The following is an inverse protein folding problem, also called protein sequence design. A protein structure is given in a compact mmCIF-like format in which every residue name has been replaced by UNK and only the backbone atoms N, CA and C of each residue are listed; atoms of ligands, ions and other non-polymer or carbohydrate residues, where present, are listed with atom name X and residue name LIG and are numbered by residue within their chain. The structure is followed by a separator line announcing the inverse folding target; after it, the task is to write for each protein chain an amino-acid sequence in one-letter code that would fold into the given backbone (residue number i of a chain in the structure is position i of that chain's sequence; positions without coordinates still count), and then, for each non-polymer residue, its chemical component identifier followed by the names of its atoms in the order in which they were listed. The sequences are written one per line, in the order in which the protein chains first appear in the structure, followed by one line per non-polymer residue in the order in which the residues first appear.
data_IF_859040365601
#
_entry.id   IF_859040365601
#
_cell.length_a   1.000
_cell.length_b   1.000
_cell.length_c   1.000
_cell.angle_alpha   90.00
_cell.angle_beta   90.00
_cell.angle_gamma   90.00
#
_symmetry.space_group_name_H-M   'P 1'
#
loop_
_entity.id
_entity.type
_entity.pdbx_description
1 polymer ?
#
# COMPACT_ATOMS: atom_id res chain seq x y z
N UNK A 1 -24.59 5.06 13.26
CA UNK A 1 -24.42 5.90 14.33
C UNK A 1 -24.31 5.92 15.45
N UNK A 2 -24.10 4.67 15.40
CA UNK A 2 -23.41 4.48 17.06
C UNK A 2 -21.61 5.17 17.26
N UNK A 3 -20.96 5.00 15.84
CA UNK A 3 -19.94 5.70 15.92
C UNK A 3 -19.76 7.28 16.31
N UNK A 4 -21.01 7.73 15.86
CA UNK A 4 -20.70 9.78 16.12
C UNK A 4 -20.66 9.66 18.15
N UNK A 5 -21.76 9.20 18.32
CA UNK A 5 -22.04 8.66 20.11
C UNK A 5 -21.11 8.97 20.85
N UNK A 6 -20.17 7.86 20.14
CA UNK A 6 -18.85 7.54 21.34
C UNK A 6 -17.81 8.96 21.15
N UNK A 7 -17.49 9.22 20.03
CA UNK A 7 -16.61 10.34 19.74
C UNK A 7 -17.19 11.44 20.46
N UNK A 8 -18.29 11.81 20.71
CA UNK A 8 -19.00 13.20 21.48
C UNK A 8 -18.67 12.91 23.32
N UNK A 9 -18.64 11.51 23.91
CA UNK A 9 -18.30 11.08 24.95
C UNK A 9 -17.22 11.19 25.34
N UNK A 10 -16.26 10.84 24.35
CA UNK A 10 -15.13 10.89 24.33
C UNK A 10 -14.30 12.15 24.51
N UNK A 11 -14.95 13.13 23.44
CA UNK A 11 -14.71 14.53 23.45
C UNK A 11 -14.86 15.46 25.19
N UNK A 12 -16.37 14.87 25.45
CA UNK A 12 -16.72 15.75 26.51
C UNK A 12 -15.62 15.08 28.06
N UNK A 13 -15.39 13.94 27.90
CA UNK A 13 -14.60 13.21 29.11
C UNK A 13 -13.25 13.70 29.08
N UNK A 14 -12.84 14.15 27.76
CA UNK A 14 -11.59 15.07 27.74
C UNK A 14 -11.55 16.12 27.77
N UNK A 15 -12.50 16.84 27.99
CA UNK A 15 -12.83 18.63 28.22
C UNK A 15 -13.03 18.74 29.91
N UNK A 16 -13.99 17.64 30.22
CA UNK A 16 -14.31 17.41 31.61
C UNK A 16 -12.97 17.03 32.54
N UNK A 17 -11.37 16.04 31.90
CA UNK A 17 -10.53 16.04 32.40
C UNK A 17 -9.43 17.27 32.57
N UNK A 18 -9.72 17.79 31.71
CA UNK A 18 -8.74 19.27 31.28
C UNK A 18 -9.05 20.45 32.06
N UNK A 19 -10.02 20.16 32.23
CA UNK A 19 -11.17 21.38 33.47
C UNK A 19 -10.88 20.58 35.00
N UNK A 20 -10.60 19.59 35.19
CA UNK A 20 -10.23 19.10 36.46
C UNK A 20 -8.97 18.96 36.99
N UNK A 21 -7.89 19.04 36.06
CA UNK A 21 -6.56 19.09 36.03
C UNK A 21 -5.79 20.35 35.99
N UNK A 22 -6.92 21.33 36.41
CA UNK A 22 -6.22 22.98 36.82
C UNK A 22 -5.37 23.78 35.93
N UNK A 23 -5.56 22.94 34.58
CA UNK A 23 -4.78 23.89 33.57
C UNK A 23 -5.58 25.22 33.05
N UNK A 24 -6.08 26.24 34.11
CA UNK A 24 -6.47 27.07 34.14
C UNK A 24 -5.61 28.73 33.77
N UNK A 25 -4.27 28.10 34.07
CA UNK A 25 -3.46 29.56 34.04
C UNK A 25 -2.88 29.74 32.92
N UNK A 26 -2.70 29.11 31.27
CA UNK A 26 -2.74 29.80 30.14
C UNK A 26 -3.75 30.08 29.69
N UNK A 27 -3.19 31.79 29.46
CA UNK A 27 -3.94 32.41 28.37
C UNK A 27 -4.36 32.09 27.26
N UNK A 28 -5.26 31.36 26.61
CA UNK A 28 -5.69 31.12 25.37
C UNK A 28 -6.00 32.14 24.64
N UNK A 29 -4.94 32.59 23.52
CA UNK A 29 -5.35 33.47 22.75
C UNK A 29 -6.36 33.23 21.92
N UNK A 30 -7.39 33.37 21.85
CA UNK A 30 -8.65 33.58 20.90
C UNK A 30 -8.35 34.28 19.49
N UNK A 31 -8.14 34.04 18.38
CA UNK A 31 -8.14 34.82 17.57
C UNK A 31 -9.26 35.78 17.14
N UNK A 32 -9.51 36.71 16.42
CA UNK A 32 -10.67 37.26 16.37
C UNK A 32 -11.38 36.75 15.86
N UNK A 33 -12.94 36.98 16.29
CA UNK A 33 -13.91 36.08 16.30
C UNK A 33 -14.24 34.79 16.46
N UNK A 34 -13.14 34.03 16.98
CA UNK A 34 -13.09 32.58 17.56
C UNK A 34 -13.94 32.91 18.86
N UNK A 35 -14.74 31.80 19.12
CA UNK A 35 -15.86 31.91 20.51
C UNK A 35 -15.07 30.74 20.95
N UNK A 36 -14.45 29.74 20.65
CA UNK A 36 -14.31 28.49 21.55
C UNK A 36 -12.36 28.01 20.64
N UNK A 37 -11.97 27.99 21.55
CA UNK A 37 -10.42 27.19 20.91
C UNK A 37 -10.17 26.03 21.38
N UNK A 38 -10.16 24.82 21.03
CA UNK A 38 -9.32 23.56 21.06
C UNK A 38 -7.91 23.68 21.06
N UNK A 39 -7.46 23.05 22.06
CA UNK A 39 -5.72 22.91 22.34
C UNK A 39 -5.89 21.38 23.14
N UNK A 40 -5.27 20.69 22.18
CA UNK A 40 -4.75 18.69 22.17
C UNK A 40 -3.09 19.62 22.86
N UNK A 41 -2.90 19.18 24.09
CA UNK A 41 -1.23 18.71 24.59
C UNK A 41 -0.77 20.08 24.44
N UNK A 42 -0.99 21.62 24.98
CA UNK A 42 -0.95 22.78 24.69
C UNK A 42 -0.86 23.33 23.70
N UNK A 43 -1.48 22.70 22.43
CA UNK A 43 -1.31 22.86 20.90
C UNK A 43 -3.07 23.04 20.71
N UNK A 44 -2.69 24.41 20.30
CA UNK A 44 -4.12 25.45 19.37
C UNK A 44 -4.36 24.76 18.42
N UNK A 45 -5.12 23.65 18.39
CA UNK A 45 -6.06 23.36 17.02
C UNK A 45 -6.29 24.64 15.82
N UNK A 46 -6.24 25.10 14.96
CA UNK A 46 -6.87 26.07 14.22
C UNK A 46 -7.28 25.27 13.08
N UNK A 47 -7.25 24.38 12.80
CA UNK A 47 -8.04 23.87 11.30
C UNK A 47 -8.62 22.59 11.47
N UNK A 48 -8.86 21.69 11.08
CA UNK A 48 -9.36 19.99 11.09
C UNK A 48 -8.99 19.93 12.51
N UNK A 49 -10.27 20.09 13.33
CA UNK A 49 -9.71 19.72 14.84
C UNK A 49 -10.31 18.35 14.79
N UNK A 50 -11.07 17.61 13.98
CA UNK A 50 -11.69 16.39 13.45
C UNK A 50 -10.45 15.08 13.83
N UNK A 51 -9.48 15.10 12.73
CA UNK A 51 -8.22 14.41 12.86
C UNK A 51 -7.32 14.51 14.08
N UNK A 52 -6.73 15.41 14.90
CA UNK A 52 -6.07 15.34 16.01
C UNK A 52 -6.78 14.80 17.14
N UNK A 53 -8.04 15.04 17.33
CA UNK A 53 -9.25 14.24 18.74
C UNK A 53 -8.99 13.11 18.13
N UNK A 54 -9.12 12.44 16.70
CA UNK A 54 -9.28 11.18 16.26
C UNK A 54 -7.86 10.18 16.81
N UNK A 55 -6.76 11.15 16.07
CA UNK A 55 -5.63 10.72 16.45
C UNK A 55 -5.11 10.21 18.16
N UNK A 56 -5.51 11.20 18.81
CA UNK A 56 -5.52 11.08 20.05
C UNK A 56 -6.53 10.26 20.78
N UNK A 57 -7.60 9.89 20.58
CA UNK A 57 -8.68 9.22 20.99
C UNK A 57 -7.88 7.44 20.51
N UNK A 58 -7.48 7.74 19.18
CA UNK A 58 -7.73 5.93 19.34
C UNK A 58 -5.94 5.63 19.58
N UNK A 59 -4.87 6.88 20.20
CA UNK A 59 -3.87 6.40 20.41
C UNK A 59 -4.12 5.51 21.94
N UNK A 60 -5.23 6.30 23.05
CA UNK A 60 -5.09 5.85 23.98
C UNK A 60 -5.69 4.71 23.76
N UNK A 61 -6.44 4.24 23.27
CA UNK A 61 -6.74 3.07 22.94
C UNK A 61 -6.05 2.11 22.53
N UNK A 62 -4.94 2.31 21.30
CA UNK A 62 -3.90 1.96 21.42
C UNK A 62 -3.12 1.36 22.54
N UNK A 63 -2.96 2.69 23.20
CA UNK A 63 -1.79 2.38 24.96
C UNK A 63 -2.82 0.53 25.65
N UNK A 64 -4.05 1.08 25.90
CA UNK A 64 -4.90 0.61 26.73
C UNK A 64 -4.67 -0.95 25.73
N UNK A 65 -4.92 -1.33 24.67
CA UNK A 65 -4.64 -2.53 23.91
C UNK A 65 -3.39 -3.30 23.83
N UNK A 66 -2.26 -2.34 23.44
CA UNK A 66 -0.90 -3.36 23.89
C UNK A 66 -0.41 -3.55 25.20
N UNK A 67 -1.19 -2.54 26.24
CA UNK A 67 -1.31 -3.12 27.48
C UNK A 67 -1.48 -4.10 28.10
N UNK A 68 -2.52 -4.63 27.62
CA UNK A 68 -3.52 -5.52 28.28
C UNK A 68 -3.09 -6.80 27.00
N UNK A 69 -2.16 -6.79 26.25
CA UNK A 69 -1.98 -8.03 25.87
C UNK A 69 -1.59 -9.17 26.51
N UNK A 70 -2.04 -10.17 26.62
CA UNK A 70 -1.39 -11.53 27.39
C UNK A 70 0.09 -12.09 27.07
N UNK A 71 0.30 -11.71 26.26
CA UNK A 71 1.64 -12.19 25.59
C UNK A 71 2.10 -10.60 25.13
N UNK A 72 3.80 -10.31 25.78
CA UNK A 72 4.67 -9.46 25.53
C UNK A 72 3.53 -7.85 25.87
N UNK A 73 3.31 -7.90 26.89
CA UNK A 73 2.23 -6.71 27.38
C UNK A 73 3.34 -5.51 27.10
N UNK A 74 3.13 -4.22 26.48
CA UNK A 74 3.72 -3.04 26.05
C UNK A 74 3.64 -2.12 27.92
N UNK A 75 4.75 -1.31 28.26
CA UNK A 75 5.05 -0.28 28.66
C UNK A 75 4.43 0.56 28.40
N UNK A 76 3.95 1.73 29.26
CA UNK A 76 4.20 2.70 29.53
C UNK A 76 4.83 3.39 28.41
N UNK A 77 6.67 3.57 29.14
CA UNK A 77 7.32 4.13 28.57
C UNK A 77 8.18 3.50 27.29
N UNK A 78 7.41 2.44 26.73
CA UNK A 78 7.70 1.79 25.60
C UNK A 78 7.12 2.64 24.54
N UNK A 79 5.77 2.15 24.92
CA UNK A 79 4.19 3.08 23.78
C UNK A 79 4.82 4.53 23.70
N UNK A 80 5.40 5.25 24.73
CA UNK A 80 5.76 6.74 25.21
C UNK A 80 6.80 7.31 23.85
N UNK A 81 7.82 6.08 24.03
CA UNK A 81 8.72 6.24 23.25
C UNK A 81 8.59 6.58 21.18
N UNK A 82 7.51 5.69 21.05
CA UNK A 82 6.60 5.62 19.62
C UNK A 82 6.52 6.75 18.77
N UNK A 83 6.95 6.88 17.48
CA UNK A 83 6.47 8.07 16.61
C UNK A 83 5.34 7.45 16.13
N UNK A 84 3.99 7.79 16.75
CA UNK A 84 2.68 7.38 16.15
C UNK A 84 2.13 8.53 15.38
N UNK A 85 2.79 9.86 15.41
CA UNK A 85 1.90 10.50 14.26
C UNK A 85 3.01 10.28 12.70
N UNK A 86 4.12 9.74 12.77
CA UNK A 86 4.65 9.75 11.42
C UNK A 86 4.33 7.97 11.03
N UNK A 87 3.81 7.32 11.92
CA UNK A 87 3.31 6.17 11.86
C UNK A 87 1.79 5.94 10.63
N UNK A 88 1.11 6.85 11.44
CA UNK A 88 -0.35 7.30 11.11
C UNK A 88 -0.50 7.79 9.70
N UNK A 89 0.80 8.38 9.41
CA UNK A 89 0.72 9.44 8.23
C UNK A 89 1.19 8.31 6.93
N UNK A 90 2.25 7.33 7.39
CA UNK A 90 2.29 6.38 6.26
C UNK A 90 1.56 5.92 6.41
N UNK A 91 1.04 5.21 7.24
CA UNK A 91 -0.46 3.80 7.08
C UNK A 91 -1.68 4.62 6.52
N UNK A 92 -2.15 6.26 6.17
CA UNK A 92 -3.23 6.56 5.71
C UNK A 92 -2.72 6.52 4.11
N UNK A 93 -1.60 6.32 3.27
CA UNK A 93 -0.81 6.00 2.18
C UNK A 93 -1.29 4.61 1.59
N UNK A 94 -1.00 3.60 2.48
CA UNK A 94 -0.95 2.35 2.37
C UNK A 94 -2.78 1.64 1.77
N UNK A 95 -2.75 0.80 1.01
CA UNK A 95 -3.78 -0.20 0.80
C UNK A 95 -4.72 -0.89 1.96
N UNK A 96 -5.64 -1.07 1.92
CA UNK A 96 -6.34 -1.59 2.92
C UNK A 96 -5.69 -2.76 2.96
N UNK A 97 -5.47 -3.92 2.02
CA UNK A 97 -5.02 -5.23 2.07
C UNK A 97 -3.29 -5.46 2.75
N UNK A 98 -2.58 -3.91 2.56
CA UNK A 98 -1.44 -3.44 3.43
C UNK A 98 -1.95 -3.52 4.95
N UNK A 99 -2.53 -2.58 5.49
CA UNK A 99 -3.44 -2.72 6.58
C UNK A 99 -3.68 -4.24 7.34
N UNK A 100 -4.63 -4.59 6.82
CA UNK A 100 -4.56 -6.25 7.18
C UNK A 100 -3.97 -7.02 7.29
N UNK A 101 -2.89 -7.08 6.20
CA UNK A 101 -1.28 -7.90 6.88
C UNK A 101 -1.12 -7.07 7.70
N UNK A 102 -0.22 -5.84 7.83
CA UNK A 102 0.34 -5.85 9.15
C UNK A 102 -0.40 -5.77 10.49
N UNK A 103 -1.47 -5.17 10.65
CA UNK A 103 -2.28 -5.45 12.08
C UNK A 103 -2.10 -6.98 11.96
N UNK A 104 -2.43 -8.53 11.22
CA UNK A 104 -1.94 -9.47 11.50
C UNK A 104 -0.44 -9.89 12.21
N UNK A 105 0.18 -9.19 10.93
CA UNK A 105 1.66 -9.38 11.29
C UNK A 105 2.31 -9.06 13.29
N UNK A 106 1.75 -8.00 13.31
CA UNK A 106 2.18 -7.01 14.94
C UNK A 106 0.96 -7.57 15.68
N UNK A 107 0.01 -8.71 15.66
CA UNK A 107 -0.66 -9.74 16.57
C UNK A 107 -0.22 -10.81 16.62
N UNK A 108 0.52 -11.12 15.41
CA UNK A 108 0.82 -12.47 15.48
C UNK A 108 0.27 -13.67 14.63
N UNK A 109 -0.96 -12.89 14.29
CA UNK A 109 -1.73 -13.76 13.23
C UNK A 109 -1.45 -14.04 12.06
N UNK A 110 -0.46 -13.57 11.42
CA UNK A 110 0.10 -13.55 10.04
C UNK A 110 -0.18 -15.32 9.90
N UNK A 111 -0.36 -15.86 9.00
CA UNK A 111 -0.63 -16.97 8.12
C UNK A 111 0.91 -17.79 8.13
N UNK A 112 1.77 -17.33 9.50
CA UNK A 112 2.94 -18.55 9.55
C UNK A 112 2.61 -20.05 9.40
N UNK A 113 3.42 -21.16 9.73
CA UNK A 113 3.05 -22.72 9.96
C UNK A 113 2.69 -22.88 11.34
N UNK A 114 3.48 -22.29 12.68
CA UNK A 114 2.76 -22.01 13.60
C UNK A 114 1.25 -21.93 13.70
N UNK A 115 1.28 -20.35 13.18
CA UNK A 115 -0.29 -19.72 13.85
C UNK A 115 -1.67 -20.90 12.64
N UNK A 116 -0.85 -20.94 11.26
CA UNK A 116 -1.70 -22.17 10.45
C UNK A 116 -2.27 -23.46 11.67
N UNK A 117 -1.32 -24.10 11.79
CA UNK A 117 -1.36 -25.51 12.58
C UNK A 117 -2.39 -25.33 13.95
N UNK A 118 -2.09 -24.13 14.83
CA UNK A 118 -2.97 -23.22 15.87
C UNK A 118 -4.51 -23.28 15.11
N UNK A 119 -4.46 -22.92 14.39
CA UNK A 119 -5.82 -22.36 13.64
C UNK A 119 -6.33 -23.67 13.14
N UNK A 120 -6.32 -24.70 12.20
CA UNK A 120 -6.59 -26.29 11.77
C UNK A 120 -7.13 -26.92 13.36
N UNK A 121 -6.30 -27.12 14.03
CA UNK A 121 -6.44 -27.79 15.51
C UNK A 121 -5.67 -29.23 14.62
N UNK A 122 -4.88 -29.35 13.42
CA UNK A 122 -4.48 -30.71 13.13
C UNK A 122 -3.62 -31.15 14.21
N UNK A 123 -3.02 -32.60 14.86
CA UNK A 123 -1.93 -32.80 15.60
C UNK A 123 -1.05 -33.04 14.67
N UNK A 124 0.04 -32.58 14.91
CA UNK A 124 1.60 -32.96 14.24
C UNK A 124 1.59 -32.04 12.72
N UNK A 125 1.09 -31.09 12.87
CA UNK A 125 1.02 -30.29 11.73
C UNK A 125 2.66 -30.04 11.70
N UNK A 126 3.08 -29.53 10.69
CA UNK A 126 4.36 -29.06 10.55
C UNK A 126 4.23 -27.60 10.59
N UNK A 127 5.16 -27.23 11.63
CA UNK A 127 5.11 -25.60 12.05
C UNK A 127 6.80 -25.39 11.22
N UNK A 128 7.42 -25.92 10.89
CA UNK A 128 8.96 -25.40 9.95
C UNK A 128 8.98 -24.72 8.94
N UNK A 129 9.33 -23.65 9.22
CA UNK A 129 9.85 -22.46 8.04
C UNK A 129 10.17 -22.91 6.54
N UNK A 130 9.30 -22.92 5.51
CA UNK A 130 9.85 -23.54 4.17
C UNK A 130 11.46 -22.96 3.59
N UNK A 131 11.75 -22.25 4.37
CA UNK A 131 12.89 -21.48 3.92
C UNK A 131 14.46 -22.35 4.82
N UNK A 132 13.98 -22.44 5.96
CA UNK A 132 15.28 -22.57 6.81
C UNK A 132 15.35 -23.91 7.74
N UNK A 133 14.02 -24.68 7.53
CA UNK A 133 13.63 -25.36 8.52
C UNK A 133 12.98 -25.51 9.96
N UNK A 134 13.81 -23.74 10.51
CA UNK A 134 13.00 -23.89 11.99
C UNK A 134 12.07 -23.52 12.77
N UNK A 135 10.97 -23.35 13.53
CA UNK A 135 10.46 -22.77 13.82
C UNK A 135 9.37 -22.02 13.20
N UNK A 136 8.32 -21.89 12.23
CA UNK A 136 8.09 -20.76 12.24
C UNK A 136 6.67 -19.86 13.02
N UNK A 137 7.55 -18.96 13.37
CA UNK A 137 6.35 -17.83 14.07
C UNK A 137 6.48 -16.41 13.44
N UNK A 138 5.74 -15.43 13.90
CA UNK A 138 5.92 -13.88 13.40
C UNK A 138 6.92 -13.46 13.22
N UNK A 139 7.85 -13.45 14.36
CA UNK A 139 9.11 -13.07 14.38
C UNK A 139 10.12 -13.60 13.83
N UNK A 140 9.80 -14.87 13.85
CA UNK A 140 11.26 -15.65 12.82
C UNK A 140 11.37 -15.27 11.75
N UNK A 141 10.15 -14.46 10.96
CA UNK A 141 9.96 -14.03 9.51
C UNK A 141 10.95 -13.07 9.30
N UNK A 142 11.03 -11.93 10.03
CA UNK A 142 12.07 -11.25 10.22
C UNK A 142 14.29 -11.79 10.46
N UNK A 143 13.67 -13.19 11.08
CA UNK A 143 14.98 -13.54 11.61
C UNK A 143 15.35 -14.77 11.15
N UNK A 144 15.13 -14.94 10.26
CA UNK A 144 14.85 -16.67 9.41
C UNK A 144 16.58 -16.17 8.63
N UNK A 145 17.31 -17.23 8.81
CA UNK A 145 19.28 -17.02 8.39
C UNK A 145 18.90 -18.11 7.34
N UNK A 146 17.93 -18.32 6.30
CA UNK A 146 18.21 -18.88 5.12
C UNK A 146 18.88 -17.89 4.35
N UNK A 147 19.86 -18.41 3.62
CA UNK A 147 21.01 -17.33 2.37
C UNK A 147 19.80 -16.51 2.06
N UNK A 148 19.18 -16.88 1.15
CA UNK A 148 18.27 -16.17 0.17
C UNK A 148 17.31 -15.18 0.63
N UNK A 149 16.71 -15.46 2.02
CA UNK A 149 16.02 -14.41 3.02
C UNK A 149 16.91 -13.64 3.68
N UNK A 150 18.30 -13.82 3.63
CA UNK A 150 19.56 -12.99 4.31
C UNK A 150 19.61 -12.02 3.13
N UNK A 151 20.08 -12.72 1.92
CA UNK A 151 20.34 -12.26 0.83
C UNK A 151 19.01 -10.45 0.38
N UNK A 152 18.04 -11.32 0.46
CA UNK A 152 16.98 -10.07 -0.01
C UNK A 152 17.08 -9.18 1.00
N UNK A 153 17.08 -9.52 2.69
CA UNK A 153 17.32 -8.10 3.69
C UNK A 153 19.03 -7.44 2.77
N UNK A 154 19.82 -7.96 2.98
CA UNK A 154 20.87 -6.91 2.30
C UNK A 154 20.29 -5.88 0.95
N UNK A 155 19.68 -6.59 0.06
CA UNK A 155 19.02 -6.44 -0.88
C UNK A 155 18.63 -4.99 -0.54
N UNK A 156 17.75 -5.09 0.12
CA UNK A 156 16.90 -4.07 0.34
C UNK A 156 17.20 -3.25 0.94
N UNK A 157 18.09 -3.29 2.43
CA UNK A 157 18.78 -2.68 2.80
C UNK A 157 19.71 -1.48 2.13
N UNK A 158 20.56 -2.33 1.35
CA UNK A 158 21.50 -1.53 -0.19
C UNK A 158 20.24 -0.40 -0.93
N UNK A 159 19.16 -0.91 -0.89
CA UNK A 159 18.18 0.16 -1.34
C UNK A 159 17.52 1.17 -0.49
N UNK A 160 17.76 1.14 0.39
CA UNK A 160 17.34 1.96 1.49
C UNK A 160 18.55 2.90 1.87
N UNK A 161 19.76 2.13 2.16
CA UNK A 161 20.97 3.10 2.53
C UNK A 161 21.43 4.47 0.85
N UNK A 162 20.60 3.64 -0.23
CA UNK A 162 20.85 4.74 -1.29
C UNK A 162 20.03 5.69 -1.05
N UNK A 163 18.63 5.11 -0.45
CA UNK A 163 17.45 6.54 -0.70
C UNK A 163 17.88 7.25 0.44
N UNK A 164 18.50 6.79 1.81
CA UNK A 164 19.08 7.53 2.55
C UNK A 164 19.98 8.43 2.64
N UNK A 165 21.08 8.03 1.71
CA UNK A 165 22.23 8.87 1.43
C UNK A 165 22.08 10.08 0.68
N UNK A 166 21.16 9.44 -0.96
CA UNK A 166 21.27 10.29 -1.99
C UNK A 166 19.69 11.33 -1.99
N UNK A 167 18.69 10.23 -1.43
CA UNK A 167 17.83 11.07 -2.15
C UNK A 167 16.91 11.63 -0.79
N UNK A 168 17.29 11.48 0.00
CA UNK A 168 16.32 11.94 1.22
C UNK A 168 17.36 13.32 2.52
N UNK A 169 18.36 13.17 2.04
CA UNK A 169 19.39 14.70 2.28
C UNK A 169 19.31 13.80 4.25
N UNK A 170 19.55 12.42 4.53
CA UNK A 170 19.67 12.11 6.08
C UNK A 170 20.96 11.87 6.34
N UNK A 171 20.71 12.77 7.70
CA UNK A 171 22.50 12.99 8.35
C UNK A 171 23.19 11.58 8.65
N UNK A 172 24.48 11.58 8.10
CA UNK A 172 25.26 10.11 7.47
C UNK A 172 25.21 9.87 9.19
N UNK A 173 25.80 9.99 9.75
CA UNK A 173 25.82 9.18 11.20
C UNK A 173 24.24 8.22 11.36
N UNK A 174 23.42 9.41 11.39
CA UNK A 174 21.95 8.54 11.23
C UNK A 174 21.51 7.12 10.02
N UNK A 175 21.95 7.21 8.87
CA UNK A 175 22.13 6.66 7.75
C UNK A 175 22.70 5.54 8.15
N UNK A 176 24.38 5.54 8.60
CA UNK A 176 24.67 4.59 8.92
C UNK A 176 24.08 3.64 10.04
N UNK A 177 23.87 3.94 11.41
CA UNK A 177 23.37 3.40 12.13
C UNK A 177 22.33 2.82 12.10
N UNK A 178 21.30 3.42 11.11
CA UNK A 178 20.16 2.65 10.80
C UNK A 178 20.36 1.46 9.80
N UNK A 179 20.73 1.28 8.78
CA UNK A 179 21.70 0.31 7.83
C UNK A 179 22.31 -0.63 8.98
N UNK A 180 23.12 -0.20 9.48
CA UNK A 180 23.90 -1.52 10.62
C UNK A 180 22.64 -2.15 11.52
N UNK A 181 21.63 -1.03 11.94
CA UNK A 181 20.79 -2.30 13.29
C UNK A 181 19.62 -2.87 12.30
N UNK A 182 19.79 -3.18 10.66
CA UNK A 182 18.28 -3.45 10.10
C UNK A 182 19.30 -4.91 9.90
N UNK A 183 20.56 -4.72 9.47
CA UNK A 183 21.32 -6.06 9.09
C UNK A 183 22.19 -6.73 10.40
N UNK A 184 22.10 -6.34 11.96
CA UNK A 184 22.14 -6.93 13.04
C UNK A 184 21.21 -7.79 13.73
N UNK A 185 19.87 -7.63 12.90
CA UNK A 185 19.08 -8.15 12.70
C UNK A 185 18.22 -8.68 14.57
N UNK A 186 18.69 -7.70 15.31
CA UNK A 186 18.86 -7.91 17.04
C UNK A 186 19.03 -8.42 17.53
N UNK A 187 20.71 -9.06 16.65
CA UNK A 187 21.64 -10.11 17.45
C UNK A 187 22.08 -9.21 19.21
N UNK A 188 22.15 -7.96 19.07
CA UNK A 188 22.46 -7.31 20.04
C UNK A 188 21.79 -6.06 20.40
N UNK A 189 21.80 -5.30 21.81
CA UNK A 189 21.03 -3.94 21.48
C UNK A 189 21.80 -2.88 20.71
N UNK A 190 20.99 -1.72 20.46
CA UNK A 190 21.14 -1.05 19.64
C UNK A 190 22.59 0.17 20.25
N UNK A 191 21.97 0.18 21.53
CA UNK A 191 23.59 1.16 22.16
C UNK A 191 24.53 0.32 22.13
N UNK A 192 24.65 -0.66 21.88
CA UNK A 192 26.10 -1.57 22.07
C UNK A 192 26.50 -1.93 20.93
N UNK A 193 25.80 -1.39 19.83
CA UNK A 193 27.00 -1.70 18.15
C UNK A 193 27.97 -0.93 18.06
N UNK A 194 28.39 0.02 18.70
CA UNK A 194 29.60 0.81 18.49
C UNK A 194 29.29 2.29 19.62
N UNK A 195 30.62 2.96 19.41
CA UNK A 195 30.92 4.17 19.76
C UNK A 195 29.79 5.13 18.95
N UNK A 196 29.38 5.87 19.69
CA UNK A 196 27.80 6.76 19.33
C UNK A 196 28.02 8.22 19.94
N UNK A 197 27.90 8.94 19.25
CA UNK A 197 27.64 10.56 19.53
C UNK A 197 26.59 10.23 20.56
N UNK A 198 26.80 11.62 21.61
CA UNK A 198 25.16 11.80 22.41
C UNK A 198 24.24 11.47 22.05
N UNK A 199 23.92 12.05 21.03
CA UNK A 199 22.64 12.17 19.98
C UNK A 199 21.89 10.45 19.54
N UNK A 200 23.39 10.22 19.10
CA UNK A 200 23.18 8.70 18.76
C UNK A 200 22.94 7.83 19.92
N UNK A 201 23.42 8.14 20.76
CA UNK A 201 23.21 6.70 21.97
C UNK A 201 21.90 7.04 22.77
N UNK A 202 21.30 8.23 22.92
CA UNK A 202 19.87 8.81 23.52
C UNK A 202 18.94 8.20 22.38
N UNK A 203 19.27 8.12 20.77
CA UNK A 203 18.14 7.19 20.11
C UNK A 203 18.08 5.54 20.24
N UNK A 204 19.59 5.63 20.51
CA UNK A 204 19.72 4.03 20.61
C UNK A 204 18.73 3.56 21.75
N UNK A 205 18.95 4.37 23.04
CA UNK A 205 18.45 3.40 24.15
C UNK A 205 16.78 3.64 23.75
N UNK A 206 16.09 4.52 23.36
CA UNK A 206 14.62 4.69 22.74
C UNK A 206 14.51 3.73 22.49
N UNK A 207 15.41 3.57 21.27
CA UNK A 207 14.81 2.49 19.89
C UNK A 207 15.15 0.82 20.75
N UNK A 208 15.43 0.58 21.40
CA UNK A 208 15.99 -0.61 22.28
C UNK A 208 14.69 -0.96 23.34
N UNK A 209 14.02 -0.11 24.06
CA UNK A 209 13.20 0.29 24.42
C UNK A 209 11.85 -0.48 24.25
N UNK A 210 11.56 0.08 22.37
CA UNK A 210 11.02 -0.14 21.88
C UNK A 210 11.64 -1.78 21.08
N UNK A 211 12.45 -2.07 20.51
CA UNK A 211 12.67 -3.27 20.40
C UNK A 211 13.24 -3.29 18.94
N UNK A 212 13.83 -4.29 18.09
CA UNK A 212 14.14 -4.72 16.86
C UNK A 212 12.82 -5.55 16.18
N UNK A 213 12.25 -5.75 16.78
CA UNK A 213 11.26 -6.29 16.11
C UNK A 213 9.80 -5.69 16.09
N UNK A 214 9.76 -4.65 16.90
CA UNK A 214 8.80 -3.67 16.47
C UNK A 214 9.20 -2.87 15.77
N UNK A 215 10.47 -2.25 15.95
CA UNK A 215 11.64 -1.05 14.40
C UNK A 215 10.91 -1.84 13.39
N UNK A 216 10.77 -3.03 13.22
CA UNK A 216 11.06 -3.77 11.63
C UNK A 216 9.41 -3.70 11.68
N UNK A 217 8.36 -3.71 12.63
CA UNK A 217 6.87 -3.51 12.78
C UNK A 217 6.80 -2.19 12.11
N UNK A 218 7.25 -1.17 11.97
CA UNK A 218 7.01 0.23 11.72
C UNK A 218 7.36 1.35 13.21
N UNK A 219 7.78 0.76 14.25
CA UNK A 219 7.44 1.33 15.47
C UNK A 219 9.11 1.40 15.75
N UNK A 220 9.36 3.16 15.50
CA UNK A 220 10.33 3.76 15.15
C UNK A 220 10.33 4.82 16.74
N UNK A 221 11.48 4.90 17.26
CA UNK A 221 11.78 5.88 18.31
C UNK A 221 11.06 7.57 17.65
N UNK A 222 10.73 8.26 18.02
CA UNK A 222 10.51 9.86 18.11
C UNK A 222 11.48 10.24 17.48
N UNK A 223 12.78 10.00 18.19
CA UNK A 223 13.94 10.83 18.54
C UNK A 223 14.83 10.74 16.14
N UNK A 224 14.46 9.46 15.80
CA UNK A 224 14.49 9.07 14.49
C UNK A 224 13.70 10.40 13.57
N UNK A 225 12.51 11.27 13.75
CA UNK A 225 12.62 12.55 13.20
C UNK A 225 13.29 13.46 14.01
N UNK A 226 13.28 13.63 15.12
CA UNK A 226 13.62 15.02 16.17
C UNK A 226 15.44 14.77 15.48
N UNK A 227 16.33 14.00 15.51
CA UNK A 227 17.41 13.79 15.15
C UNK A 227 17.70 14.50 13.42
N UNK A 228 16.80 13.97 12.36
CA UNK A 228 16.72 14.43 11.25
C UNK A 228 16.14 15.40 10.88
N UNK A 229 14.73 16.06 11.70
CA UNK A 229 14.54 17.54 11.28
C UNK A 229 15.32 18.83 11.73
N UNK A 230 16.19 18.09 12.89
CA UNK A 230 17.45 19.38 13.28
C UNK A 230 18.35 19.37 12.20
N UNK A 231 18.71 18.41 11.52
CA UNK A 231 19.84 17.93 10.54
C UNK A 231 19.64 18.84 9.62
N UNK A 232 18.05 18.67 8.82
CA UNK A 232 17.65 19.35 7.75
C UNK A 232 17.58 20.77 8.08
N UNK A 233 17.15 21.38 8.86
CA UNK A 233 16.96 22.97 9.64
C UNK A 233 18.53 23.50 9.77
N UNK A 234 19.28 22.49 10.21
CA UNK A 234 20.60 23.58 10.16
C UNK A 234 21.34 23.28 8.70
N UNK A 235 20.95 22.65 7.89
CA UNK A 235 21.47 22.59 6.83
C UNK A 235 21.10 23.08 5.60
N UNK A 236 19.77 23.57 6.29
CA UNK A 236 19.16 24.57 5.35
C UNK A 236 18.60 24.26 4.08
N UNK A 237 18.34 22.58 3.92
CA UNK A 237 17.13 22.11 3.15
C UNK A 237 15.66 22.72 3.61
N UNK A 238 14.86 22.36 2.05
CA UNK A 238 14.15 22.21 1.62
C UNK A 238 13.13 20.93 1.95
N UNK A 239 13.89 19.96 2.51
CA UNK A 239 12.93 18.82 2.72
C UNK A 239 12.30 18.95 4.16
N UNK A 240 11.29 18.17 3.76
CA UNK A 240 10.78 18.28 5.31
C UNK A 240 10.83 16.52 6.18
N UNK A 241 11.17 17.35 7.41
CA UNK A 241 11.72 15.99 8.47
C UNK A 241 10.26 15.20 8.61
N UNK A 242 9.27 15.91 8.78
CA UNK A 242 8.08 14.83 8.72
C UNK A 242 7.76 14.24 7.13
N UNK A 243 8.07 14.21 6.38
CA UNK A 243 7.91 13.53 5.35
C UNK A 243 8.86 12.61 5.03
N UNK A 244 9.97 12.89 5.66
CA UNK A 244 11.41 11.80 5.72
C UNK A 244 10.79 10.78 6.59
N UNK A 245 10.48 10.66 7.65
CA UNK A 245 10.14 10.18 8.78
C UNK A 245 8.71 8.68 8.40
N UNK A 246 8.08 9.67 7.83
CA UNK A 246 7.05 8.98 6.30
C UNK A 246 7.14 7.96 5.72
N UNK A 247 8.36 8.50 4.97
CA UNK A 247 8.71 7.65 3.88
C UNK A 247 9.74 6.97 5.01
N UNK A 248 10.33 7.06 5.68
CA UNK A 248 11.52 5.71 6.28
C UNK A 248 10.21 4.99 6.91
N UNK A 249 9.21 5.22 7.62
CA UNK A 249 8.79 4.42 8.27
C UNK A 249 8.14 3.31 7.19
N UNK A 250 7.56 4.06 6.00
CA UNK A 250 6.91 3.19 4.92
C UNK A 250 7.95 2.06 4.22
N UNK A 251 9.04 2.39 3.85
CA UNK A 251 10.63 1.61 3.48
C UNK A 251 10.93 0.36 4.57
N UNK A 252 10.81 0.79 6.17
CA UNK A 252 10.86 -0.61 6.70
C UNK A 252 10.12 -1.65 6.75
N UNK A 253 8.62 -0.74 6.71
CA UNK A 253 7.74 -2.08 6.41
C UNK A 253 7.82 -2.54 5.25
N UNK A 254 8.45 -1.89 3.84
CA UNK A 254 8.49 -2.22 3.20
C UNK A 254 9.44 -3.67 3.07
N UNK A 255 10.61 -3.67 3.89
CA UNK A 255 11.72 -4.26 3.60
C UNK A 255 10.66 -5.65 4.73
N UNK A 256 10.56 -5.97 5.71
CA UNK A 256 9.35 -6.71 6.37
C UNK A 256 8.26 -7.20 5.42
N UNK A 257 7.54 -6.52 4.72
CA UNK A 257 6.69 -7.26 3.74
C UNK A 257 7.20 -7.76 2.53
N UNK A 258 8.36 -7.62 2.33
CA UNK A 258 9.13 -8.17 1.33
C UNK A 258 9.34 -9.76 1.77
N UNK A 259 10.09 -9.84 3.36
CA UNK A 259 10.27 -10.91 3.53
C UNK A 259 8.98 -11.92 3.88
N UNK A 260 7.76 -11.00 3.89
CA UNK A 260 6.64 -11.94 4.10
C UNK A 260 6.20 -12.56 2.63
N UNK A 261 6.62 -11.75 1.22
CA UNK A 261 6.21 -12.00 0.07
C UNK A 261 6.93 -13.35 -0.03
N UNK A 262 8.20 -12.92 -0.39
CA UNK A 262 9.18 -13.78 -0.58
C UNK A 262 8.55 -15.81 0.03
N UNK A 263 8.66 -15.53 1.42
CA UNK A 263 8.71 -16.74 2.31
C UNK A 263 7.31 -17.44 1.60
N UNK A 264 5.89 -16.33 1.26
CA UNK A 264 5.01 -17.49 0.63
C UNK A 264 5.15 -17.47 -0.68
N UNK A 265 5.60 -16.68 -1.58
CA UNK A 265 6.24 -17.18 -2.36
C UNK A 265 6.93 -18.74 -2.05
N UNK A 266 8.14 -18.52 -1.71
CA UNK A 266 8.82 -20.04 -1.40
C UNK A 266 7.82 -21.17 -0.85
N UNK A 267 7.00 -20.86 -0.16
CA UNK A 267 5.90 -21.66 0.31
C UNK A 267 5.20 -22.36 -0.79
N UNK A 268 4.51 -21.52 -1.68
CA UNK A 268 3.32 -21.51 -2.93
C UNK A 268 3.92 -22.29 -3.74
N UNK A 269 5.35 -22.43 -4.04
CA UNK A 269 5.71 -22.47 -5.66
C UNK A 269 7.38 -23.55 -5.49
N UNK A 270 7.80 -23.56 -4.73
CA UNK A 270 8.63 -24.62 -3.92
C UNK A 270 7.94 -26.02 -3.45
N UNK A 271 6.79 -25.92 -3.56
CA UNK A 271 5.98 -26.66 -3.07
C UNK A 271 5.20 -27.58 -4.15
N UNK A 272 4.77 -26.91 -5.16
CA UNK A 272 4.07 -27.28 -6.35
C UNK A 272 4.61 -26.84 -7.73
N UNK A 273 5.69 -25.80 -7.82
CA UNK A 273 6.13 -25.56 -9.20
C UNK A 273 4.21 -25.03 -9.85
N UNK A 274 3.23 -25.18 -9.27
CA UNK A 274 2.16 -25.53 -9.66
C UNK A 274 1.87 -24.26 -10.46
N UNK A 275 1.90 -23.13 -9.24
CA UNK A 275 0.91 -21.59 -9.43
C UNK A 275 1.63 -20.96 -10.51
N UNK A 276 3.32 -20.75 -10.68
CA UNK A 276 3.79 -20.54 -11.75
C UNK A 276 3.03 -21.36 -13.13
N UNK A 277 3.59 -22.60 -13.18
CA UNK A 277 3.25 -23.63 -14.15
C UNK A 277 1.76 -22.93 -14.46
N UNK A 278 1.02 -23.09 -13.76
CA UNK A 278 -0.65 -22.39 -14.00
C UNK A 278 -0.71 -21.28 -14.73
N UNK A 279 -0.11 -20.44 -14.23
CA UNK A 279 -0.09 -18.63 -14.35
C UNK A 279 0.29 -18.91 -16.05
N UNK A 280 1.82 -19.82 -16.59
CA UNK A 280 2.35 -19.73 -17.56
C UNK A 280 1.50 -20.55 -18.60
N UNK A 281 0.76 -21.62 -18.12
CA UNK A 281 -0.54 -21.83 -19.02
C UNK A 281 -1.28 -21.18 -19.48
N UNK A 282 -1.69 -20.30 -18.30
CA UNK A 282 -2.82 -19.45 -18.51
C UNK A 282 -2.52 -18.01 -18.99
N UNK A 283 -1.14 -17.82 -19.69
CA UNK A 283 -0.95 -16.68 -20.48
C UNK A 283 -0.68 -17.58 -21.78
N UNK A 284 -0.48 -18.57 -21.94
CA UNK A 284 -0.40 -19.23 -22.97
C UNK A 284 -1.52 -19.47 -23.37
N UNK A 285 -2.49 -19.75 -22.66
CA UNK A 285 -4.25 -19.77 -23.94
C UNK A 285 -4.31 -19.07 -24.14
N UNK A 286 -3.92 -17.46 -23.44
CA UNK A 286 -4.64 -16.03 -23.31
C UNK A 286 -3.47 -16.04 -24.62
N UNK A 287 -2.71 -15.81 -24.85
CA UNK A 287 -1.58 -15.65 -26.03
C UNK A 287 -1.87 -16.23 -27.15
N UNK A 288 -2.25 -17.38 -27.08
CA UNK A 288 -3.23 -18.06 -28.46
C UNK A 288 -3.86 -17.85 -28.75
N UNK A 289 -5.31 -17.42 -28.35
CA UNK A 289 -6.49 -16.91 -28.05
C UNK A 289 -6.37 -15.52 -28.74
N UNK A 290 -5.12 -15.02 -28.41
CA UNK A 290 -5.06 -13.38 -29.36
C UNK A 290 -4.32 -13.39 -30.59
N UNK A 291 -3.76 -14.73 -31.27
CA UNK A 291 -2.93 -14.79 -31.91
C UNK A 291 -3.55 -14.63 -33.43
N UNK A 292 -4.95 -14.54 -33.35
CA UNK A 292 -5.73 -14.73 -34.68
C UNK A 292 -6.17 -13.68 -34.71
N UNK A 293 -6.14 -12.31 -33.67
CA UNK A 293 -6.46 -10.79 -34.14
C UNK A 293 -6.43 -10.14 -35.50
N UNK A 294 -7.43 -9.89 -36.10
CA UNK A 294 -6.93 -9.43 -37.81
C UNK A 294 -6.72 -7.64 -37.29
N UNK A 295 -6.21 -6.98 -37.92
CA UNK A 295 -5.77 -5.25 -38.04
C UNK A 295 -7.45 -4.57 -37.86
N UNK A 296 -8.13 -5.32 -38.43
CA UNK A 296 -9.38 -4.56 -37.61
C UNK A 296 -10.02 -4.67 -36.28
N UNK A 297 -9.67 -5.57 -35.44
CA UNK A 297 -10.19 -5.98 -34.11
C UNK A 297 -9.82 -4.68 -33.20
N UNK A 298 -8.44 -4.32 -33.61
CA UNK A 298 -7.53 -3.20 -33.05
C UNK A 298 -7.72 -1.39 -33.47
N UNK A 299 -7.61 -0.27 -32.63
CA UNK A 299 -7.87 0.67 -33.47
C UNK A 299 -6.42 1.07 -33.89
N UNK A 300 -6.22 1.85 -35.29
CA UNK A 300 -5.14 2.08 -36.28
C UNK A 300 -4.07 2.70 -35.33
N UNK A 301 -4.04 2.79 -34.18
CA UNK A 301 -2.99 3.59 -33.42
C UNK A 301 -2.42 2.46 -32.99
N UNK A 302 -3.14 1.34 -32.64
CA UNK A 302 -2.34 0.16 -32.08
C UNK A 302 -2.03 -1.33 -32.51
N UNK A 303 -1.90 -0.87 -34.27
CA UNK A 303 -1.75 -2.04 -34.98
C UNK A 303 -0.29 -2.65 -34.95
N UNK A 304 0.65 -1.46 -34.11
CA UNK A 304 2.06 -2.44 -34.13
C UNK A 304 1.85 -3.14 -32.91
N UNK A 305 1.05 -3.46 -32.43
CA UNK A 305 1.16 -4.76 -31.13
C UNK A 305 1.01 -5.94 -31.81
N UNK A 306 0.53 -6.21 -33.48
CA UNK A 306 0.28 -7.27 -33.78
C UNK A 306 1.36 -7.22 -34.85
N UNK A 307 2.17 -6.50 -35.48
CA UNK A 307 3.56 -6.56 -35.95
C UNK A 307 4.66 -7.18 -35.13
N UNK A 308 4.60 -7.36 -33.62
CA UNK A 308 5.52 -8.21 -33.38
C UNK A 308 5.47 -9.42 -33.59
N UNK A 309 6.69 -10.46 -33.65
CA UNK A 309 6.48 -11.96 -34.11
C UNK A 309 5.81 -12.72 -33.06
N UNK A 310 4.85 -13.33 -32.92
CA UNK A 310 4.19 -14.19 -32.19
C UNK A 310 5.08 -15.03 -31.53
N UNK A 311 6.35 -15.63 -32.35
CA UNK A 311 6.98 -16.86 -31.88
C UNK A 311 8.01 -16.28 -30.86
N UNK A 312 8.65 -15.00 -30.89
CA UNK A 312 9.08 -14.49 -30.05
C UNK A 312 8.99 -14.01 -28.86
N UNK A 313 7.37 -13.72 -28.56
CA UNK A 313 6.72 -13.55 -27.92
C UNK A 313 6.90 -14.21 -27.14
N UNK A 314 6.37 -15.49 -27.61
CA UNK A 314 5.99 -16.93 -26.63
C UNK A 314 7.11 -17.08 -25.91
N UNK A 315 8.29 -16.82 -26.63
CA UNK A 315 9.47 -17.56 -26.09
C UNK A 315 10.26 -16.25 -25.14
N UNK A 316 9.33 -14.71 -25.22
CA UNK A 316 9.75 -14.35 -24.30
C UNK A 316 9.68 -14.58 -22.67
N UNK A 317 10.04 -13.71 -21.97
CA UNK A 317 9.78 -13.74 -20.19
C UNK A 317 8.49 -13.34 -20.05
N UNK A 318 7.64 -14.07 -18.68
CA UNK A 318 6.47 -13.51 -18.51
C UNK A 318 5.56 -12.18 -18.37
N UNK A 319 6.49 -11.11 -18.43
CA UNK A 319 6.28 -10.20 -17.77
C UNK A 319 6.31 -9.35 -19.35
N UNK A 320 6.70 -9.53 -20.20
CA UNK A 320 7.16 -9.22 -22.09
C UNK A 320 5.19 -9.96 -22.03
N UNK A 321 5.17 -10.95 -21.94
CA UNK A 321 4.11 -11.26 -22.50
C UNK A 321 2.58 -10.93 -22.04
N UNK A 322 2.38 -10.64 -20.58
CA UNK A 322 1.22 -10.17 -19.32
C UNK A 322 1.55 -8.55 -20.04
N UNK A 323 2.58 -7.56 -20.43
CA UNK A 323 2.26 -6.31 -20.35
C UNK A 323 1.71 -6.03 -22.50
N UNK A 324 2.16 -7.51 -23.41
CA UNK A 324 1.46 -7.24 -24.39
C UNK A 324 0.12 -7.87 -24.23
N UNK A 325 -0.35 -9.00 -23.70
CA UNK A 325 -1.74 -9.09 -23.38
C UNK A 325 -2.73 -8.37 -22.95
N UNK A 326 -2.09 -7.33 -21.68
CA UNK A 326 -2.59 -6.21 -21.29
C UNK A 326 -3.08 -4.85 -21.97
N UNK A 327 -1.98 -4.80 -23.32
CA UNK A 327 -2.07 -3.94 -24.22
C UNK A 327 -3.18 -4.00 -25.57
N UNK A 328 -3.14 -5.24 -25.73
CA UNK A 328 -3.78 -5.42 -26.46
C UNK A 328 -5.70 -5.50 -25.80
N UNK A 329 -5.33 -6.39 -24.53
CA UNK A 329 -7.34 -5.94 -24.24
C UNK A 329 -7.49 -4.37 -23.98
N UNK A 330 -6.41 -4.04 -24.09
CA UNK A 330 -7.05 -2.28 -23.67
C UNK A 330 -7.24 -1.95 -25.44
N UNK A 331 -6.63 -2.26 -25.82
CA UNK A 331 -6.80 -1.66 -27.67
C UNK A 331 -8.05 -2.41 -28.10
N UNK A 332 -8.47 -3.77 -27.86
CA UNK A 332 -9.87 -4.33 -28.13
C UNK A 332 -10.98 -3.73 -27.81
N UNK A 333 -10.74 -3.25 -26.36
CA UNK A 333 -11.41 -2.33 -24.96
C UNK A 333 -11.85 -1.11 -25.89
N UNK A 334 -10.89 -0.50 -26.56
CA UNK A 334 -10.81 0.89 -27.27
C UNK A 334 -11.92 1.16 -28.34
N UNK A 335 -11.32 -0.08 -29.40
CA UNK A 335 -12.20 -0.84 -30.62
C UNK A 335 -13.85 -0.87 -30.16
N UNK A 336 -14.02 -1.99 -29.58
CA UNK A 336 -15.39 -1.99 -29.49
C UNK A 336 -16.01 -0.77 -28.42
N UNK A 337 -15.62 -0.05 -27.59
CA UNK A 337 -15.92 1.52 -27.46
C UNK A 337 -16.48 2.54 -28.27
N UNK A 338 -15.28 2.41 -29.62
CA UNK A 338 -15.85 3.29 -30.54
C UNK A 338 -16.74 2.69 -31.58
N UNK A 339 -16.56 1.26 -31.61
CA UNK A 339 -18.23 0.76 -32.62
C UNK A 339 -18.98 1.12 -31.71
N UNK A 340 -19.32 1.04 -30.78
CA UNK A 340 -20.10 1.14 -29.60
C UNK A 340 -20.69 2.75 -30.25
N UNK A 341 -19.64 3.32 -29.91
CA UNK A 341 -20.39 4.85 -29.82
C UNK A 341 -21.04 5.42 -31.42
N UNK A 342 -19.55 4.65 -32.52
CA UNK A 342 -20.40 4.77 -33.73
C UNK A 342 -21.82 4.34 -34.01
N UNK A 343 -22.09 3.37 -33.90
CA UNK A 343 -23.40 2.19 -33.93
C UNK A 343 -24.84 3.74 -33.19
N UNK A 344 -24.12 4.06 -31.56
CA UNK A 344 -25.34 5.24 -31.12
C UNK A 344 -25.51 6.13 -31.78
N UNK A 345 -24.41 6.94 -32.36
CA UNK A 345 -24.49 7.87 -32.98
C UNK A 345 -25.29 7.88 -34.77
N UNK A 346 -25.19 6.36 -35.58
CA UNK A 346 -25.77 6.37 -36.58
C UNK A 346 -27.62 5.90 -36.13
N UNK A 347 -27.43 5.19 -34.60
CA UNK A 347 -29.10 5.24 -35.15
C UNK A 347 -29.66 6.61 -34.22
N UNK A 348 -29.11 7.69 -33.45
CA UNK A 348 -29.17 9.08 -33.29
C UNK A 348 -29.99 9.59 -34.54
N UNK A 349 -28.38 9.62 -35.56
CA UNK A 349 -28.64 10.35 -37.02
C UNK A 349 -30.27 9.73 -37.76
N UNK A 350 -30.50 8.49 -37.90
CA UNK A 350 -31.35 7.69 -38.63
C UNK A 350 -32.74 8.02 -37.60
N UNK A 351 -32.91 8.21 -36.36
CA UNK A 351 -34.11 8.86 -36.02
C UNK A 351 -34.06 10.19 -36.26
N UNK A 352 -32.76 11.25 -36.17
CA UNK A 352 -33.06 12.25 -36.98
C UNK A 352 -33.98 12.76 -38.30
N UNK A 353 -32.93 12.43 -39.16
CA UNK A 353 -33.24 11.82 -40.59
C UNK A 353 -34.99 11.34 -40.93
N UNK A 354 -35.52 10.30 -39.81
CA UNK A 354 -36.93 10.09 -40.12
C UNK A 354 -37.58 11.13 -39.67
N UNK A 355 -37.24 11.90 -39.04
CA UNK A 355 -38.32 12.86 -38.41
C UNK A 355 -38.45 14.64 -39.44
N UNK A 356 -37.20 14.51 -40.17
CA UNK A 356 -37.18 15.75 -41.10
C UNK A 356 -37.70 15.74 -42.39
N UNK A 357 -38.35 16.42 -42.58
CA UNK A 357 -38.95 16.85 -44.02
C UNK A 357 -38.14 16.76 -44.98
N UNK A 358 -38.51 16.54 -46.22
CA UNK A 358 -37.37 16.09 -47.36
C UNK A 358 -36.44 17.31 -47.74
N UNK A 359 -36.76 18.31 -47.54
CA UNK A 359 -36.07 19.65 -47.95
C UNK A 359 -35.12 20.12 -46.66
N UNK A 360 -35.12 19.85 -45.58
CA UNK A 360 -34.21 19.96 -44.87
C UNK A 360 -32.73 18.88 -45.05
N UNK A 361 -33.32 17.43 -45.32
CA UNK A 361 -32.63 16.47 -45.73
C UNK A 361 -31.14 16.81 -46.50
N UNK A 362 -31.50 17.33 -47.43
CA UNK A 362 -30.28 18.15 -48.30
C UNK A 362 -29.61 18.82 -47.53
N UNK A 363 -29.94 20.13 -46.93
CA UNK A 363 -28.78 20.52 -46.00
C UNK A 363 -28.19 19.69 -45.18
N UNK A 364 -28.47 18.84 -44.50
CA UNK A 364 -28.14 17.85 -43.36
C UNK A 364 -26.26 16.93 -44.07
N UNK A 365 -26.85 16.38 -45.26
CA UNK A 365 -25.72 15.79 -46.18
C UNK A 365 -24.79 16.61 -46.60
N UNK A 366 -25.15 18.22 -46.79
CA UNK A 366 -23.97 19.14 -46.77
C UNK A 366 -23.16 19.43 -45.68
N UNK A 367 -23.67 19.57 -44.30
CA UNK A 367 -23.21 19.44 -43.05
C UNK A 367 -22.07 18.29 -42.95
N UNK A 368 -22.68 17.21 -43.03
CA UNK A 368 -21.76 15.76 -42.53
C UNK A 368 -20.65 15.87 -43.65
N UNK A 369 -20.34 16.49 -44.96
CA UNK A 369 -19.44 16.67 -45.50
C UNK A 369 -18.95 17.59 -45.07
N UNK A 370 -18.97 18.18 -44.52
CA UNK A 370 -18.25 19.49 -44.04
C UNK A 370 -17.72 19.17 -42.85
N UNK A 371 -17.81 18.20 -41.54
CA UNK A 371 -17.90 17.98 -40.41
C UNK A 371 -16.86 16.55 -40.61
N UNK A 372 -17.06 16.68 -41.75
CA UNK A 372 -15.50 15.11 -42.14
C UNK A 372 -14.51 15.97 -42.52
N UNK A 373 -14.62 16.85 -43.63
CA UNK A 373 -13.67 17.34 -43.73
C UNK A 373 -12.59 18.21 -42.89
N UNK A 374 -13.59 19.23 -41.60
CA UNK A 374 -13.00 19.81 -40.86
C UNK A 374 -12.57 18.69 -39.59
N UNK A 375 -12.73 17.48 -39.69
CA UNK A 375 -12.18 16.31 -38.96
C UNK A 375 -10.51 15.93 -39.46
N UNK A 376 -10.67 16.12 -41.07
CA UNK A 376 -9.15 15.95 -41.75
C UNK A 376 -8.56 16.80 -41.42
N UNK A 377 -8.82 17.78 -41.31
CA UNK A 377 -7.85 19.12 -40.56
C UNK A 377 -6.92 19.45 -39.09
N UNK A 378 -7.83 18.66 -38.24
CA UNK A 378 -7.63 18.59 -36.71
C UNK A 378 -6.48 17.45 -36.71
N UNK A 379 -5.11 17.86 -37.14
CA UNK A 379 -3.90 17.61 -36.27
C UNK A 379 -4.15 17.43 -34.53
N UNK A 380 -3.61 16.27 -34.58
CA UNK A 380 -3.62 16.43 -32.75
C UNK A 380 -2.81 17.47 -32.73
N UNK A 381 -3.03 18.56 -31.87
CA UNK A 381 -2.08 19.18 -31.05
C UNK A 381 -1.15 18.90 -30.34
N UNK A 382 0.10 18.89 -31.01
CA UNK A 382 1.33 17.97 -29.70
C UNK A 382 1.00 18.59 -28.37
N UNK A 383 0.19 18.06 -27.25
CA UNK A 383 0.77 18.60 -25.86
C UNK A 383 2.08 17.83 -25.79
N UNK A 384 2.61 18.68 -25.58
CA UNK A 384 4.08 18.91 -24.62
C UNK A 384 4.07 18.05 -23.77
N UNK A 385 4.74 16.98 -24.13
CA UNK A 385 5.49 15.51 -22.78
C UNK A 385 6.04 16.69 -21.97
N UNK A 386 5.23 16.99 -20.93
CA UNK A 386 6.48 17.29 -19.55
C UNK A 386 5.43 16.93 -18.42
N UNK A 387 6.10 15.92 -17.39
CA UNK A 387 5.71 15.06 -16.27
C UNK A 387 4.95 13.58 -16.43
N UNK A 388 5.71 12.51 -16.94
CA UNK A 388 5.70 11.11 -16.52
C UNK A 388 7.23 10.67 -16.44
N UNK A 389 7.70 11.02 -14.66
CA UNK A 389 8.74 10.72 -14.34
C UNK A 389 7.92 10.35 -12.90
N UNK A 390 7.70 9.44 -12.60
CA UNK A 390 7.37 8.64 -11.07
C UNK A 390 6.02 7.66 -11.18
N UNK A 391 6.22 6.41 -11.73
CA UNK A 391 5.28 5.24 -11.24
C UNK A 391 6.11 3.76 -11.88
N UNK A 392 7.39 3.81 -11.24
CA UNK A 392 7.62 2.27 -10.68
C UNK A 392 7.01 1.75 -9.74
N UNK A 393 5.96 2.13 -9.00
CA UNK A 393 5.33 1.60 -8.05
C UNK A 393 4.18 0.68 -8.05
N UNK A 394 3.64 0.65 -9.30
CA UNK A 394 2.27 0.53 -9.74
C UNK A 394 1.61 -1.18 -10.21
N UNK A 395 3.05 -1.50 -10.16
CA UNK A 395 3.32 -3.26 -10.85
C UNK A 395 2.82 -3.95 -10.05
N UNK A 396 2.64 -3.67 -8.88
CA UNK A 396 1.89 -4.46 -7.44
C UNK A 396 0.45 -4.74 -7.11
N UNK A 397 -0.19 -3.45 -7.19
CA UNK A 397 -1.18 -3.12 -6.86
C UNK A 397 -2.29 -4.02 -7.96
N UNK A 398 -1.48 -4.16 -8.94
CA UNK A 398 -2.93 -5.09 -10.16
C UNK A 398 -3.66 -6.05 -9.73
N UNK A 399 -2.67 -6.93 -9.09
CA UNK A 399 -2.75 -8.28 -9.10
C UNK A 399 -3.75 -8.38 -7.68
N UNK A 400 -4.56 -7.10 -7.10
CA UNK A 400 -5.87 -7.78 -6.02
C UNK A 400 -6.88 -6.98 -6.10
N UNK A 401 -7.27 -6.47 -7.41
CA UNK A 401 -8.41 -5.97 -8.01
C UNK A 401 -9.68 -6.96 -8.42
N UNK A 402 -9.19 -7.94 -7.98
CA UNK A 402 -10.75 -8.79 -8.29
C UNK A 402 -11.55 -8.53 -7.43
N UNK A 403 -12.85 -7.89 -8.02
CA UNK A 403 -13.42 -7.53 -6.66
C UNK A 403 -14.63 -9.03 -6.07
N UNK A 404 -13.84 -9.06 -5.05
CA UNK A 404 -14.83 -10.18 -4.03
C UNK A 404 -16.39 -10.45 -4.35
N UNK A 405 -17.04 -11.09 -4.60
CA UNK A 405 -18.43 -10.91 -4.79
C UNK A 405 -18.87 -10.76 -3.11
N UNK A 406 -19.76 -10.17 -3.08
CA UNK A 406 -20.62 -9.42 -1.73
C UNK A 406 -21.06 -10.96 -0.68
N UNK A 407 -20.61 -10.16 0.31
CA UNK A 407 -20.83 -11.94 1.26
C UNK A 407 -22.45 -11.95 1.26
N UNK A 408 -23.24 -11.49 0.77
CA UNK A 408 -24.95 -12.11 0.54
C UNK A 408 -24.64 -13.13 -0.06
N UNK A 409 -24.17 -12.74 -1.60
CA UNK A 409 -24.16 -13.76 -2.34
C UNK A 409 -23.29 -15.27 -2.29
N UNK A 410 -22.16 -15.25 -1.35
CA UNK A 410 -21.45 -16.31 -0.38
C UNK A 410 -22.56 -17.22 0.25
N UNK A 411 -23.46 -16.78 1.09
CA UNK A 411 -24.71 -17.17 1.90
C UNK A 411 -25.49 -17.89 1.37
N UNK A 412 -25.55 -17.38 -0.08
CA UNK A 412 -26.87 -18.08 -0.95
C UNK A 412 -26.49 -19.16 -1.50
N UNK A 413 -25.16 -19.39 -1.67
CA UNK A 413 -24.28 -20.66 -2.55
C UNK A 413 -24.32 -21.65 -1.34
N UNK A 414 -23.87 -21.20 -0.31
CA UNK A 414 -23.99 -22.10 0.94
C UNK A 414 -25.02 -22.93 1.27
N UNK A 415 -26.51 -22.49 1.19
CA UNK A 415 -27.93 -22.62 1.61
C UNK A 415 -28.24 -23.92 0.46
N UNK A 416 -28.14 -23.00 -0.75
CA UNK A 416 -28.18 -24.57 -2.15
C UNK A 416 -27.49 -25.74 -1.80
N UNK A 417 -26.45 -26.11 -1.55
CA UNK A 417 -25.62 -26.71 -1.37
C UNK A 417 -26.19 -28.36 0.01
N UNK A 418 -27.07 -27.28 0.57
CA UNK A 418 -27.12 -27.86 2.09
C UNK A 418 -28.73 -28.80 1.96
N UNK A 419 -29.39 -29.14 0.56
CA UNK A 419 -30.54 -29.56 0.18
C UNK A 419 -30.40 -30.82 -0.68
N UNK A 420 -29.15 -31.42 -0.97
CA UNK A 420 -28.73 -32.15 -1.14
C UNK A 420 -27.83 -33.48 -0.87
N UNK A 421 -28.16 -33.50 0.78
CA UNK A 421 -27.81 -34.54 1.72
C UNK A 421 -28.53 -34.97 2.26
N UNK A 422 -29.81 -35.91 1.83
CA UNK A 422 -30.52 -36.47 2.94
C UNK A 422 -29.68 -38.29 2.42
N UNK A 423 -29.57 -38.80 3.84
CA UNK A 423 -28.81 -40.48 3.35
C UNK A 423 -30.64 -40.90 3.82
N UNK A 424 -30.74 -42.28 2.64
CA UNK A 424 -31.49 -43.37 3.45
C UNK A 424 -30.46 -44.09 4.39
#
# INVERSE_FOLDING_TARGET
MFFIFCHLRLAKQAVSLAITQGDHDRPTQLLPKEDVAVIIWGTKITDDVSSPIRFHASKEVARQYLGNRKKNPWTTEKFDEVDWEHLDLAMKTKPDMYKIWRSKQNSGFCGTRVQVGRYLGIPGQDERCPNCGRRETSAHLLLCPSADRTQLLIDNVDELGKWLEKDSGTDQELAYWITKYILMRGDKPFEEMGAMTPRMKSLAQSQDKIGYRDFMEGYISVHFYEIQNFHLAMSGSFLNGADWAKQFISKILHITHSQWIFRNFSLHDNRHGYLLKKKADEIAVELESLAGLAPEDVPAESRFLLEINFRDLINSNVETQQYWILAINAALTAQRLQRARGARSKRILDKINRKLPSRTKMGIVAVEQQIRLDRGHLLPRQEEHTRFQDSNQSSIDGFFTKKRPHPAAIVSLLRSNKRLRKPD
#
